data_IF_683214888827
#
_entry.id   IF_683214888827
#
_cell.length_a   1.000
_cell.length_b   1.000
_cell.length_c   1.000
_cell.angle_alpha   90.00
_cell.angle_beta   90.00
_cell.angle_gamma   90.00
#
_symmetry.space_group_name_H-M   'P 1'
#
loop_
_entity.id
_entity.type
_entity.pdbx_description
1 polymer ?
#
# COMPACT_ATOMS: atom_id res chain seq x y z
N UNK A 1 14.31 -16.96 14.74
CA UNK A 1 15.05 -17.69 13.71
C UNK A 1 14.78 -17.09 12.04
N UNK A 2 14.16 -15.93 11.85
CA UNK A 2 14.75 -15.41 10.77
C UNK A 2 16.20 -14.61 10.53
N UNK A 3 16.71 -14.29 11.56
CA UNK A 3 17.86 -13.46 11.90
C UNK A 3 18.90 -14.90 11.03
N UNK A 4 18.92 -15.78 11.91
CA UNK A 4 19.37 -17.50 11.63
C UNK A 4 19.34 -17.91 9.90
N UNK A 5 18.08 -17.62 8.85
CA UNK A 5 17.99 -18.11 8.07
C UNK A 5 18.75 -16.64 6.98
N UNK A 6 18.86 -15.85 7.29
CA UNK A 6 19.92 -14.29 7.08
C UNK A 6 21.06 -14.74 7.50
N UNK A 7 21.84 -15.41 8.47
CA UNK A 7 22.92 -15.80 8.55
C UNK A 7 23.52 -17.38 7.52
N UNK A 8 22.65 -18.04 7.26
CA UNK A 8 22.86 -19.04 6.22
C UNK A 8 23.04 -18.45 5.17
N UNK A 9 22.10 -17.37 4.37
CA UNK A 9 22.28 -17.24 3.69
C UNK A 9 23.73 -16.15 3.37
N UNK A 10 23.91 -15.68 4.40
CA UNK A 10 25.56 -15.25 4.07
C UNK A 10 26.55 -15.98 3.95
N UNK A 11 26.35 -17.46 4.56
CA UNK A 11 27.17 -18.78 4.28
C UNK A 11 27.48 -19.28 3.20
N UNK A 12 26.09 -18.98 2.20
CA UNK A 12 26.02 -19.23 0.92
C UNK A 12 27.61 -20.14 0.26
N UNK A 13 28.47 -19.77 0.44
CA UNK A 13 29.91 -20.26 -0.62
C UNK A 13 30.23 -21.20 0.73
N UNK A 14 29.97 -21.28 1.95
CA UNK A 14 30.62 -21.97 2.58
C UNK A 14 30.12 -23.50 3.25
N UNK A 15 28.46 -23.35 3.19
CA UNK A 15 27.51 -24.18 3.42
C UNK A 15 26.96 -24.70 2.21
N UNK A 16 27.47 -26.18 1.83
CA UNK A 16 26.27 -26.54 0.28
C UNK A 16 25.05 -26.79 0.67
N UNK A 17 24.56 -27.21 2.21
CA UNK A 17 23.23 -27.21 2.68
C UNK A 17 22.42 -26.22 3.15
N UNK A 18 22.72 -25.10 2.65
CA UNK A 18 22.04 -23.48 3.29
C UNK A 18 20.36 -23.17 2.92
N UNK A 19 20.35 -23.86 1.71
CA UNK A 19 18.85 -23.80 1.30
C UNK A 19 18.06 -24.81 1.81
N UNK A 20 18.48 -25.84 2.32
CA UNK A 20 17.98 -26.97 2.71
C UNK A 20 17.80 -26.79 4.37
N UNK A 21 18.89 -26.11 4.81
CA UNK A 21 18.37 -25.43 6.57
C UNK A 21 17.32 -24.10 6.41
N UNK A 22 17.68 -23.25 5.77
CA UNK A 22 16.46 -22.12 5.43
C UNK A 22 15.06 -22.78 5.22
N UNK A 23 15.22 -23.75 4.38
CA UNK A 23 13.60 -24.42 4.48
C UNK A 23 12.99 -25.05 5.67
N UNK A 24 13.92 -25.80 6.31
CA UNK A 24 13.79 -26.28 7.58
C UNK A 24 13.44 -24.98 8.95
N UNK A 25 14.20 -24.01 8.52
CA UNK A 25 14.06 -22.69 9.97
C UNK A 25 12.42 -22.43 9.30
N UNK A 26 11.90 -22.23 7.59
CA UNK A 26 10.57 -21.83 7.92
C UNK A 26 9.70 -22.64 8.13
N UNK A 27 10.09 -23.78 7.54
CA UNK A 27 9.16 -24.98 8.22
C UNK A 27 8.80 -24.75 9.63
N UNK A 28 9.87 -24.57 10.52
CA UNK A 28 9.55 -24.60 11.84
C UNK A 28 9.14 -23.07 12.38
N UNK A 29 9.41 -22.14 11.82
CA UNK A 29 8.44 -20.56 11.82
C UNK A 29 7.14 -20.74 11.42
N UNK A 30 6.53 -21.10 10.43
CA UNK A 30 5.28 -22.00 10.26
C UNK A 30 4.53 -22.69 11.01
N UNK A 31 4.84 -23.95 11.77
CA UNK A 31 4.84 -25.04 12.75
C UNK A 31 4.15 -23.87 13.80
N UNK A 32 5.76 -22.77 14.49
CA UNK A 32 5.56 -21.96 15.49
C UNK A 32 4.20 -21.00 15.37
N UNK A 33 4.02 -19.98 14.18
CA UNK A 33 3.31 -19.56 14.06
C UNK A 33 1.88 -19.81 13.91
N UNK A 34 1.27 -21.13 13.49
CA UNK A 34 0.26 -21.52 13.57
C UNK A 34 0.27 -22.28 14.83
N UNK A 35 0.84 -22.58 15.91
CA UNK A 35 0.75 -22.86 17.26
C UNK A 35 0.45 -21.23 17.56
N UNK A 36 0.70 -20.41 17.59
CA UNK A 36 -0.34 -19.04 17.75
C UNK A 36 -1.59 -18.47 18.06
N UNK A 37 -2.21 -19.27 16.48
CA UNK A 37 -3.33 -19.09 16.16
C UNK A 37 -3.94 -20.11 16.95
N UNK A 38 -3.63 -20.88 17.26
CA UNK A 38 -4.36 -21.58 18.18
C UNK A 38 -4.32 -21.17 19.86
N UNK A 39 -3.38 -20.49 19.87
CA UNK A 39 -3.78 -19.79 21.55
C UNK A 39 -4.65 -18.39 20.99
N UNK A 40 -5.23 -18.28 20.30
CA UNK A 40 -6.43 -17.08 19.52
C UNK A 40 -5.85 -15.62 19.48
N UNK A 41 -4.85 -16.04 19.11
CA UNK A 41 -3.93 -14.60 18.71
C UNK A 41 -3.68 -14.62 17.15
N UNK A 42 -4.66 -13.14 16.66
CA UNK A 42 -4.86 -12.83 15.19
C UNK A 42 -3.51 -12.21 15.07
N UNK A 43 -3.62 -10.90 15.75
CA UNK A 43 -3.00 -9.46 15.31
C UNK A 43 -1.44 -9.83 14.67
N UNK A 44 -0.49 -10.96 15.84
CA UNK A 44 0.50 -11.29 16.25
C UNK A 44 1.04 -12.24 14.83
N UNK A 45 0.42 -13.17 14.83
CA UNK A 45 0.49 -14.46 14.06
C UNK A 45 0.89 -13.62 12.43
N UNK A 46 -0.19 -12.77 12.22
CA UNK A 46 -0.61 -12.01 11.05
C UNK A 46 0.85 -11.23 10.92
N UNK A 47 1.35 -10.48 11.52
CA UNK A 47 2.95 -9.69 11.13
C UNK A 47 4.09 -10.66 11.45
N UNK A 48 3.92 -12.04 12.34
CA UNK A 48 4.94 -12.40 12.14
C UNK A 48 5.53 -13.21 10.55
N UNK A 49 3.81 -13.61 9.95
CA UNK A 49 3.58 -14.32 8.79
C UNK A 49 4.25 -13.09 7.34
N UNK A 50 3.89 -11.60 7.28
CA UNK A 50 4.29 -11.12 6.50
C UNK A 50 5.62 -10.63 6.70
N UNK A 51 6.48 -10.40 8.04
CA UNK A 51 7.67 -10.68 8.18
C UNK A 51 8.64 -11.70 7.79
N UNK A 52 8.33 -13.19 7.18
CA UNK A 52 8.61 -14.13 6.85
C UNK A 52 8.35 -13.70 5.35
N UNK A 53 7.64 -13.54 5.10
CA UNK A 53 6.96 -13.19 3.45
C UNK A 53 8.36 -12.19 3.51
N UNK A 54 8.50 -11.05 4.28
CA UNK A 54 9.91 -10.14 3.66
C UNK A 54 11.24 -10.98 3.63
N UNK A 55 11.11 -12.04 4.82
CA UNK A 55 12.91 -12.48 4.93
C UNK A 55 12.64 -13.93 3.90
N UNK A 56 12.00 -14.44 3.90
CA UNK A 56 11.78 -14.98 2.52
C UNK A 56 12.38 -14.48 0.72
N UNK A 57 11.41 -13.34 0.67
CA UNK A 57 11.68 -12.88 -0.21
C UNK A 57 13.13 -12.21 -0.81
N UNK A 58 13.75 -11.71 0.29
CA UNK A 58 15.10 -11.27 0.71
C UNK A 58 16.02 -12.56 0.07
N UNK A 59 16.09 -13.74 1.19
CA UNK A 59 16.73 -14.89 1.03
C UNK A 59 16.69 -15.50 0.00
N UNK A 60 15.84 -15.74 -0.55
CA UNK A 60 15.42 -16.37 -1.94
C UNK A 60 16.37 -18.16 -2.26
N UNK A 61 16.31 -18.87 -0.83
CA UNK A 61 16.14 -20.12 -1.05
C UNK A 61 15.63 -21.00 -2.14
N UNK A 62 15.73 -22.34 -2.14
CA UNK A 62 14.79 -23.14 -2.90
C UNK A 62 13.47 -23.48 -2.88
N UNK A 63 12.49 -22.69 -3.71
CA UNK A 63 11.31 -23.17 -4.06
C UNK A 63 11.33 -21.73 -2.83
N UNK A 64 11.63 -20.78 -2.44
CA UNK A 64 11.40 -19.46 -1.89
C UNK A 64 9.90 -18.86 -2.57
N UNK A 65 9.80 -18.95 -3.44
CA UNK A 65 8.06 -18.62 -4.17
C UNK A 65 7.10 -18.98 -3.30
N UNK A 66 6.82 -20.62 -3.49
CA UNK A 66 6.13 -21.26 -3.32
C UNK A 66 5.61 -20.59 -1.52
N UNK A 67 6.75 -20.90 -0.51
CA UNK A 67 6.74 -20.41 0.99
C UNK A 67 6.51 -19.32 1.37
N UNK A 68 6.62 -18.42 0.28
CA UNK A 68 6.54 -17.00 0.01
C UNK A 68 5.23 -16.24 0.06
N UNK A 69 4.73 -17.38 -0.93
CA UNK A 69 3.10 -17.37 -1.34
C UNK A 69 2.54 -17.96 -0.12
N UNK A 70 2.75 -19.22 0.03
CA UNK A 70 2.28 -19.54 1.72
C UNK A 70 1.78 -18.46 2.20
N UNK A 71 3.09 -18.20 2.87
CA UNK A 71 3.42 -17.09 4.11
C UNK A 71 2.36 -15.89 3.66
N UNK A 72 2.17 -15.65 2.54
CA UNK A 72 1.21 -14.18 2.05
C UNK A 72 -0.44 -14.76 2.40
N UNK A 73 -0.49 -16.21 1.87
CA UNK A 73 -1.83 -16.57 1.94
C UNK A 73 -2.44 -17.32 3.51
N UNK A 74 -1.40 -17.37 4.16
CA UNK A 74 -1.61 -17.50 6.13
C UNK A 74 -2.42 -15.90 6.34
N UNK A 75 -1.35 -15.24 5.98
CA UNK A 75 -1.72 -13.63 6.22
C UNK A 75 -3.08 -13.04 5.76
N UNK A 76 -3.47 -13.64 4.76
CA UNK A 76 -4.60 -13.25 4.43
C UNK A 76 -5.81 -14.05 4.96
N UNK A 77 -5.67 -15.40 5.03
CA UNK A 77 -6.43 -16.12 5.84
C UNK A 77 -7.01 -15.52 7.61
N UNK A 78 -6.08 -15.02 8.09
CA UNK A 78 -6.13 -14.11 8.97
C UNK A 78 -6.41 -13.30 9.26
N UNK A 79 -6.62 -12.39 8.23
CA UNK A 79 -6.93 -11.23 7.98
C UNK A 79 -8.57 -11.38 8.08
N UNK A 80 -8.99 -12.47 7.50
CA UNK A 80 -10.34 -12.44 6.67
C UNK A 80 -11.46 -12.89 8.04
N UNK A 81 -10.32 -14.31 8.66
CA UNK A 81 -11.46 -15.06 9.49
C UNK A 81 -11.21 -14.52 11.02
N UNK A 82 -9.80 -13.74 11.27
CA UNK A 82 -9.76 -13.45 13.23
C UNK A 82 -10.24 -11.46 13.15
N UNK A 83 -9.73 -11.26 12.11
CA UNK A 83 -9.82 -9.59 12.52
C UNK A 83 -11.08 -9.09 12.11
N UNK A 84 -11.77 -8.69 12.98
CA UNK A 84 -13.35 -8.43 12.88
C UNK A 84 -13.35 -6.49 13.46
N UNK A 85 -12.75 -6.26 13.83
CA UNK A 85 -12.53 -4.78 14.09
C UNK A 85 -12.37 -3.91 13.66
N UNK A 86 -13.15 -3.31 12.52
CA UNK A 86 -13.10 -2.39 12.01
C UNK A 86 -11.95 -1.30 11.59
N UNK A 87 -11.29 -0.65 12.79
CA UNK A 87 -9.84 0.01 12.65
C UNK A 87 -8.79 -0.88 13.12
N UNK A 88 -8.63 -2.62 12.99
CA UNK A 88 -7.71 -3.57 12.91
C UNK A 88 -7.98 -3.63 11.80
N UNK A 89 -8.74 -3.84 10.88
CA UNK A 89 -9.15 -4.57 9.12
C UNK A 89 -8.13 -3.49 8.61
N UNK A 90 -8.57 -2.49 8.96
CA UNK A 90 -7.30 -0.85 7.67
C UNK A 90 -6.28 -1.23 8.07
N UNK A 91 -5.38 -1.01 9.96
CA UNK A 91 -3.96 -1.31 10.19
C UNK A 91 -3.89 -2.56 8.96
N UNK A 92 -4.47 -3.99 9.08
CA UNK A 92 -3.85 -5.34 8.83
C UNK A 92 -3.57 -5.15 7.40
N UNK A 93 -4.61 -4.92 6.59
CA UNK A 93 -4.66 -4.96 5.02
C UNK A 93 -3.91 -3.63 4.57
N UNK A 94 -3.46 -2.24 5.39
CA UNK A 94 -1.93 -1.39 5.46
C UNK A 94 -0.87 -2.13 5.41
N UNK A 95 -0.79 -2.99 6.13
CA UNK A 95 0.56 -3.81 6.40
C UNK A 95 0.68 -4.81 5.29
N UNK A 96 -0.52 -5.66 4.92
CA UNK A 96 -0.23 -6.55 4.11
C UNK A 96 0.27 -5.75 2.29
N UNK A 97 -0.74 -4.85 2.47
CA UNK A 97 -0.01 -4.05 1.60
C UNK A 97 1.21 -3.32 0.88
N UNK A 98 1.52 -3.12 2.10
CA UNK A 98 2.95 -2.51 1.77
C UNK A 98 3.82 -3.49 2.27
N UNK A 99 3.50 -4.97 2.82
CA UNK A 99 4.92 -5.76 2.65
C UNK A 99 4.84 -6.69 1.40
N UNK A 100 3.93 -6.69 0.67
CA UNK A 100 3.42 -7.23 -0.51
C UNK A 100 4.49 -5.75 -1.70
N UNK A 101 3.98 -4.80 -1.45
CA UNK A 101 4.73 -4.00 -2.13
C UNK A 101 6.24 -3.97 -2.03
N UNK A 102 6.67 -4.22 -0.95
CA UNK A 102 8.31 -4.26 -0.99
C UNK A 102 8.61 -5.64 -1.74
N UNK A 103 8.23 -6.84 -1.88
CA UNK A 103 8.20 -8.03 -1.76
C UNK A 103 8.84 -7.64 -3.77
N UNK A 104 9.90 -8.32 -4.04
CA UNK A 104 9.92 -8.56 -5.42
C UNK A 104 10.50 -10.22 -5.99
N UNK A 105 9.74 -10.60 -4.99
CA UNK A 105 10.23 -12.07 -5.44
C UNK A 105 9.19 -13.43 -6.01
N UNK A 106 8.06 -12.73 -6.39
CA UNK A 106 7.34 -13.57 -7.54
C UNK A 106 6.87 -13.03 -8.41
N UNK A 107 6.90 -14.26 -9.57
CA UNK A 107 6.57 -14.36 -10.78
C UNK A 107 5.48 -13.75 -11.16
N UNK A 108 4.28 -13.15 -12.29
CA UNK A 108 3.28 -12.17 -12.07
C UNK A 108 2.18 -13.67 -12.06
N UNK A 109 2.34 -14.62 -12.41
CA UNK A 109 1.40 -15.92 -11.75
C UNK A 109 0.97 -15.92 -10.64
N UNK A 110 1.95 -15.55 -9.68
CA UNK A 110 1.56 -15.48 -8.31
C UNK A 110 1.41 -14.04 -7.55
N UNK A 111 2.15 -12.96 -8.65
CA UNK A 111 1.83 -11.80 -7.88
C UNK A 111 0.54 -11.01 -8.11
N UNK A 112 0.49 -11.36 -9.28
CA UNK A 112 -1.51 -11.07 -10.10
C UNK A 112 -2.53 -10.92 -9.01
N UNK A 113 -2.57 -12.29 -8.44
CA UNK A 113 -4.24 -12.77 -7.27
C UNK A 113 -3.49 -12.32 -6.29
N UNK A 114 -2.44 -12.27 -5.18
CA UNK A 114 -2.11 -11.55 -4.00
C UNK A 114 -2.58 -9.84 -4.94
N UNK A 115 -2.30 -9.16 -5.50
CA UNK A 115 -2.75 -7.61 -5.65
C UNK A 115 -4.10 -7.74 -5.80
N UNK A 116 -4.79 -8.58 -6.55
CA UNK A 116 -5.81 -8.44 -6.29
C UNK A 116 -7.00 -8.68 -5.45
N UNK A 117 -6.91 -9.45 -4.55
CA UNK A 117 -6.77 -10.12 -3.46
C UNK A 117 -6.48 -8.82 -2.50
N UNK A 118 -5.46 -7.81 -2.42
CA UNK A 118 -5.27 -7.05 -1.80
C UNK A 118 -6.32 -5.70 -2.18
N UNK A 119 -6.18 -5.45 -3.54
CA UNK A 119 -7.44 -4.49 -4.11
C UNK A 119 -8.96 -4.97 -3.60
N UNK A 120 -9.61 -6.26 -3.44
CA UNK A 120 -10.82 -6.43 -3.40
C UNK A 120 -10.94 -6.29 -1.77
N UNK A 121 -10.27 -6.58 -0.82
CA UNK A 121 -10.31 -6.31 0.80
C UNK A 121 -10.36 -5.06 1.06
N UNK A 122 -9.02 -4.08 0.76
CA UNK A 122 -9.47 -2.84 0.50
C UNK A 122 -10.76 -2.27 0.30
N UNK A 123 -11.31 -2.69 -0.68
CA UNK A 123 -12.55 -2.41 -1.19
C UNK A 123 -14.07 -2.66 -0.47
N UNK A 124 -13.66 -4.06 0.08
CA UNK A 124 -14.40 -4.60 1.16
C UNK A 124 -14.79 -3.98 2.50
N UNK A 125 -13.17 -3.17 2.93
CA UNK A 125 -13.44 -2.38 4.44
C UNK A 125 -14.97 -1.83 5.09
N UNK A 126 -15.38 -2.36 5.76
CA UNK A 126 -17.30 -1.85 6.63
C UNK A 126 -17.31 -0.18 6.28
N UNK A 127 -15.81 0.58 6.39
CA UNK A 127 -16.15 2.39 7.12
C UNK A 127 -16.07 2.87 5.15
N UNK A 128 -16.70 3.62 5.00
CA UNK A 128 -15.90 4.55 3.31
C UNK A 128 -14.67 5.15 3.43
N UNK A 129 -14.66 5.84 4.77
CA UNK A 129 -13.19 6.83 5.05
C UNK A 129 -12.13 5.58 4.57
N UNK A 130 -11.83 4.82 5.43
CA UNK A 130 -11.03 3.47 5.31
C UNK A 130 -11.38 2.62 4.26
N UNK A 131 -12.26 2.51 3.26
CA UNK A 131 -12.62 1.95 2.02
C UNK A 131 -11.34 3.12 0.98
N UNK A 132 -11.75 4.36 1.27
CA UNK A 132 -11.03 5.36 0.56
C UNK A 132 -9.25 4.94 0.39
N UNK A 133 -8.61 4.91 1.97
CA UNK A 133 -7.65 4.79 2.44
C UNK A 133 -6.82 3.74 1.80
N UNK A 134 -7.67 2.58 1.63
CA UNK A 134 -7.48 1.51 1.83
C UNK A 134 -7.04 1.03 -0.02
N UNK A 135 -7.89 1.73 -0.78
CA UNK A 135 -8.21 1.97 -2.01
C UNK A 135 -6.90 2.59 -2.80
N UNK A 136 -6.75 3.77 -2.34
CA UNK A 136 -5.78 4.55 -2.45
C UNK A 136 -4.49 4.21 -2.29
N UNK A 137 -4.00 3.29 -1.12
CA UNK A 137 -3.01 2.59 -0.26
C UNK A 137 -2.33 1.44 -1.78
N UNK A 138 -3.88 0.96 -2.27
CA UNK A 138 -3.77 -0.07 -3.11
C UNK A 138 -2.59 0.44 -4.77
N UNK A 139 -2.33 1.70 -4.92
CA UNK A 139 -2.42 2.12 -6.00
C UNK A 139 -0.94 2.18 -6.32
N UNK A 140 0.29 1.96 -4.80
CA UNK A 140 1.19 1.93 -4.59
C UNK A 140 2.11 0.43 -5.38
N UNK A 141 0.97 -0.92 -5.21
CA UNK A 141 1.15 -2.11 -5.74
C UNK A 141 1.58 -2.01 -6.74
N UNK A 142 0.77 -1.04 -7.64
CA UNK A 142 0.66 -1.08 -9.21
C UNK A 142 2.00 -0.02 -10.03
N UNK A 143 2.32 0.86 -9.04
CA UNK A 143 3.57 1.62 -9.57
C UNK A 143 4.87 1.24 -8.64
N UNK A 144 4.81 1.19 -8.05
CA UNK A 144 6.67 0.71 -7.25
C UNK A 144 6.37 -0.49 -6.54
N UNK A 145 5.44 -1.62 -6.74
CA UNK A 145 5.55 -2.61 -6.67
C UNK A 145 6.12 -3.41 -7.99
N UNK A 146 7.21 -4.60 -7.19
CA UNK A 146 8.12 -5.33 -8.17
C UNK A 146 7.69 -6.29 -8.26
N UNK A 147 8.60 -7.34 -9.27
CA UNK A 147 8.01 -9.02 -9.96
C UNK A 147 9.48 -9.70 -10.10
N UNK A 148 9.08 -10.61 -10.17
CA UNK A 148 10.49 -11.23 -10.68
C UNK A 148 10.09 -10.82 -12.59
N UNK A 149 9.21 -10.52 -12.93
CA UNK A 149 9.10 -10.10 -14.46
C UNK A 149 9.41 -9.16 -14.74
N UNK A 150 9.22 -8.01 -13.94
CA UNK A 150 10.00 -6.42 -13.96
C UNK A 150 11.49 -6.46 -13.44
N UNK A 151 12.47 -7.73 -13.51
CA UNK A 151 13.58 -8.05 -12.96
C UNK A 151 13.95 -7.31 -11.32
N UNK A 152 12.96 -7.06 -10.74
CA UNK A 152 13.23 -6.09 -9.78
C UNK A 152 12.85 -4.30 -10.48
N UNK A 153 12.23 -3.90 -11.43
CA UNK A 153 12.20 -2.43 -11.46
C UNK A 153 10.40 -2.38 -10.88
N UNK A 154 10.23 -0.94 -10.69
CA UNK A 154 8.70 -0.80 -10.12
C UNK A 154 7.96 -0.52 -11.73
N UNK A 155 6.84 -1.32 -11.54
CA UNK A 155 5.47 -1.77 -12.88
C UNK A 155 5.28 -1.00 -12.88
N UNK A 156 4.95 0.73 -12.50
CA UNK A 156 4.66 2.22 -13.33
C UNK A 156 3.74 1.66 -14.01
N UNK A 157 2.84 0.59 -13.84
CA UNK A 157 1.21 0.84 -14.77
C UNK A 157 0.15 1.92 -14.02
N UNK A 158 0.43 2.88 -14.54
CA UNK A 158 -0.22 4.69 -14.17
C UNK A 158 -1.64 4.34 -14.92
N UNK A 159 -2.13 3.47 -15.50
CA UNK A 159 -3.98 2.93 -15.74
C UNK A 159 -4.26 2.25 -14.33
N UNK A 160 -3.53 1.80 -13.58
CA UNK A 160 -3.93 0.62 -12.36
C UNK A 160 -4.41 2.02 -11.56
N UNK A 161 -2.97 2.49 -11.57
CA UNK A 161 -3.03 3.78 -10.78
C UNK A 161 -4.34 4.84 -10.33
N UNK A 162 -4.67 5.26 -11.57
CA UNK A 162 -5.75 5.97 -12.04
C UNK A 162 -6.62 5.26 -11.78
N UNK A 163 -7.24 4.37 -11.87
CA UNK A 163 -8.27 3.57 -11.48
C UNK A 163 -8.47 3.20 -10.29
N UNK A 164 -7.89 3.12 -8.97
CA UNK A 164 -7.58 3.28 -7.74
C UNK A 164 -7.88 4.59 -7.35
N UNK A 165 -6.97 5.69 -7.91
CA UNK A 165 -7.39 6.85 -6.93
C UNK A 165 -8.96 7.23 -7.25
N UNK A 166 -9.32 7.36 -8.60
CA UNK A 166 -10.68 7.38 -9.42
C UNK A 166 -12.03 6.76 -8.58
N UNK A 167 -11.32 5.21 -8.27
CA UNK A 167 -12.32 4.59 -7.44
C UNK A 167 -12.41 5.16 -6.05
N UNK A 168 -11.20 5.40 -5.15
CA UNK A 168 -10.82 6.51 -3.96
C UNK A 168 -11.74 7.65 -4.00
N UNK A 169 -11.82 8.63 -5.13
CA UNK A 169 -12.49 9.62 -5.28
C UNK A 169 -14.34 9.74 -4.98
N UNK A 170 -14.70 8.82 -6.15
CA UNK A 170 -15.94 8.14 -5.94
C UNK A 170 -16.50 7.27 -4.38
N UNK A 171 -15.64 6.74 -3.84
CA UNK A 171 -16.31 6.21 -2.43
C UNK A 171 -15.99 7.36 -1.40
N UNK A 172 -15.10 8.41 -1.69
CA UNK A 172 -14.70 9.72 -0.82
C UNK A 172 -16.22 10.49 -1.45
N UNK A 173 -16.37 10.84 -1.99
CA UNK A 173 -18.04 11.13 -2.28
C UNK A 173 -18.92 10.51 -1.63
N UNK A 174 -19.14 9.54 -1.49
CA UNK A 174 -20.16 8.93 -0.77
C UNK A 174 -20.06 8.70 0.72
N UNK A 175 -19.29 9.85 1.33
CA UNK A 175 -19.28 9.68 2.48
C UNK A 175 -20.44 10.74 2.88
N UNK A 176 -21.16 10.94 3.97
CA UNK A 176 -21.86 11.46 4.62
C UNK A 176 -21.66 12.55 4.80
N UNK A 177 -20.53 13.01 5.98
CA UNK A 177 -20.01 13.29 6.55
C UNK A 177 -19.04 14.56 5.76
N UNK A 178 -19.42 15.85 5.50
CA UNK A 178 -18.49 16.76 4.96
C UNK A 178 -17.13 17.18 5.33
N UNK A 179 -17.18 17.17 6.50
CA UNK A 179 -16.09 17.40 6.87
C UNK A 179 -15.01 15.96 6.28
N UNK A 180 -15.11 14.91 6.93
CA UNK A 180 -14.55 13.83 6.66
C UNK A 180 -14.04 13.64 4.87
N UNK A 181 -15.25 13.97 4.10
CA UNK A 181 -15.47 14.19 2.37
C UNK A 181 -14.12 15.01 2.29
N UNK A 182 -14.01 16.35 3.10
CA UNK A 182 -13.08 17.03 2.56
C UNK A 182 -11.88 16.60 2.79
N UNK A 183 -11.65 16.07 3.90
CA UNK A 183 -10.18 15.59 4.37
C UNK A 183 -9.60 14.35 3.43
N UNK A 184 -10.71 13.52 2.93
CA UNK A 184 -10.67 12.77 2.06
C UNK A 184 -9.77 13.72 0.37
N UNK A 185 -10.81 14.08 0.08
CA UNK A 185 -10.20 14.90 -1.21
C UNK A 185 -9.26 15.58 -1.49
N UNK A 186 -8.47 16.07 -0.13
CA UNK A 186 -7.24 16.33 0.38
C UNK A 186 -5.96 15.47 0.30
N UNK A 187 -6.50 14.18 1.35
CA UNK A 187 -5.52 13.42 1.32
C UNK A 187 -5.40 12.72 -0.43
N UNK A 188 -6.53 12.39 -1.00
CA UNK A 188 -6.29 11.94 -2.29
C UNK A 188 -5.58 12.81 -3.60
N UNK A 189 -5.64 14.47 -3.28
CA UNK A 189 -5.09 14.98 -3.85
C UNK A 189 -3.74 15.01 -3.65
N UNK A 190 -2.76 14.79 -2.69
CA UNK A 190 -1.75 14.51 -2.18
C UNK A 190 -1.14 12.95 -2.73
N UNK A 191 -2.05 11.74 -2.77
CA UNK A 191 -1.80 10.91 -3.79
C UNK A 191 -1.42 11.11 -5.22
N UNK A 192 -2.60 12.13 -5.82
CA UNK A 192 -2.46 12.10 -7.19
C UNK A 192 -1.21 13.27 -7.42
N UNK A 193 -0.84 13.69 -6.41
CA UNK A 193 0.47 15.00 -6.43
C UNK A 193 1.84 13.81 -6.73
N UNK A 194 1.80 13.23 -5.54
CA UNK A 194 2.77 12.28 -5.54
C UNK A 194 3.33 11.05 -6.71
N UNK A 195 2.09 10.49 -7.83
CA UNK A 195 1.95 10.01 -8.97
C UNK A 195 2.47 10.72 -9.96
N UNK A 196 1.62 12.35 -9.76
CA UNK A 196 2.59 13.28 -10.88
C UNK A 196 3.74 13.38 -10.72
N UNK A 197 4.37 13.46 -10.01
CA UNK A 197 5.90 13.98 -9.56
C UNK A 197 6.37 13.24 -9.64
N UNK A 198 6.25 11.24 -10.01
CA UNK A 198 6.90 10.44 -10.39
C UNK A 198 6.71 10.07 -11.59
N UNK A 199 6.00 11.33 -12.62
CA UNK A 199 6.03 11.58 -13.40
C UNK A 199 4.90 10.37 -14.29
N UNK A 200 4.00 9.62 -13.24
CA UNK A 200 2.72 9.00 -14.46
C UNK A 200 1.78 9.39 -14.87
N UNK A 201 2.54 9.53 -16.19
CA UNK A 201 1.38 10.11 -17.37
C UNK A 201 0.02 10.29 -17.62
N UNK A 202 -0.92 9.38 -17.03
CA UNK A 202 -2.35 9.73 -16.99
C UNK A 202 -2.70 10.49 -16.01
N UNK A 203 -1.94 10.87 -14.98
CA UNK A 203 -2.14 11.76 -13.74
C UNK A 203 -2.09 12.94 -14.49
N UNK A 204 -2.62 14.04 -14.72
CA UNK A 204 -2.62 15.50 -15.33
C UNK A 204 -3.09 16.33 -14.52
N UNK A 205 -2.32 17.71 -15.07
CA UNK A 205 -2.83 19.23 -14.05
C UNK A 205 -4.11 19.12 -14.20
N UNK A 206 -5.07 18.54 -14.95
CA UNK A 206 -6.76 19.23 -15.12
C UNK A 206 -7.34 18.04 -14.19
N UNK A 207 -6.94 16.81 -13.94
CA UNK A 207 -7.14 16.02 -12.93
C UNK A 207 -6.69 16.53 -11.44
N UNK A 208 -5.82 17.07 -11.51
CA UNK A 208 -5.14 18.11 -10.26
C UNK A 208 -6.35 19.20 -10.36
N UNK A 209 -6.50 19.81 -11.37
CA UNK A 209 -7.24 21.56 -10.85
C UNK A 209 -9.19 20.88 -10.63
N UNK A 210 -9.58 19.51 -11.41
CA UNK A 210 -10.60 18.86 -10.56
C UNK A 210 -11.06 18.70 -9.16
N UNK A 211 -9.66 18.25 -8.98
CA UNK A 211 -10.21 17.93 -7.33
C UNK A 211 -9.82 19.01 -6.40
N UNK A 212 -8.94 19.76 -6.40
CA UNK A 212 -9.01 21.42 -6.00
C UNK A 212 -9.97 21.66 -6.31
N UNK A 213 -10.97 22.08 -7.36
CA UNK A 213 -11.91 22.47 -7.40
C UNK A 213 -13.21 21.94 -6.49
N UNK A 214 -13.50 20.69 -6.81
CA UNK A 214 -13.96 20.21 -5.62
C UNK A 214 -13.77 20.67 -4.29
N UNK A 215 -12.96 20.35 -3.54
CA UNK A 215 -12.15 20.82 -2.70
C UNK A 215 -13.04 22.50 -2.12
N UNK A 216 -12.52 23.15 -3.04
CA UNK A 216 -13.17 24.75 -2.83
C UNK A 216 -14.36 25.13 -2.84
N UNK A 217 -14.85 24.16 -2.93
CA UNK A 217 -16.34 24.08 -3.55
C UNK A 217 -17.21 23.23 -1.89
N UNK A 218 -16.51 22.21 -1.42
CA UNK A 218 -17.05 21.84 -0.21
C UNK A 218 -16.54 23.02 1.02
N UNK A 219 -15.44 23.21 1.08
CA UNK A 219 -14.95 24.07 2.09
C UNK A 219 -15.25 24.95 2.77
N UNK A 220 -16.24 25.66 1.95
CA UNK A 220 -17.36 26.64 2.96
C UNK A 220 -18.55 26.29 3.51
N UNK A 221 -19.01 25.13 3.05
CA UNK A 221 -19.42 24.47 4.06
C UNK A 221 -19.03 23.97 5.51
N UNK A 222 -17.74 23.99 5.72
CA UNK A 222 -17.90 23.28 6.98
C UNK A 222 -17.76 24.05 7.62
N UNK A 223 -18.72 23.81 8.89
CA UNK A 223 -18.88 24.17 10.27
C UNK A 223 -17.32 24.59 10.79
N UNK A 224 -17.05 25.64 11.81
CA UNK A 224 -16.08 26.21 12.33
C UNK A 224 -16.00 24.83 13.74
N UNK A 225 -14.91 24.11 13.38
CA UNK A 225 -14.29 23.55 14.38
C UNK A 225 -12.54 22.85 14.58
N UNK A 226 -12.07 22.53 15.45
CA UNK A 226 -10.32 22.04 15.32
C UNK A 226 -10.23 21.80 14.15
N UNK A 227 -11.10 20.48 13.75
CA UNK A 227 -10.88 19.19 12.43
C UNK A 227 -10.95 19.96 11.32
N UNK A 228 -11.79 21.26 11.33
CA UNK A 228 -11.66 22.18 9.85
C UNK A 228 -11.23 22.75 9.63
N UNK A 229 -10.59 23.40 11.37
CA UNK A 229 -9.00 24.05 11.20
C UNK A 229 -7.44 23.29 10.58
N UNK A 230 -7.81 22.04 10.72
CA UNK A 230 -6.67 21.34 10.74
C UNK A 230 -6.89 20.98 9.11
N UNK A 231 -8.28 20.44 8.87
CA UNK A 231 -7.91 20.37 7.36
C UNK A 231 -7.75 21.69 6.28
N UNK A 232 -8.31 22.73 6.28
CA UNK A 232 -7.86 23.97 6.05
C UNK A 232 -6.34 23.96 6.24
N UNK A 233 -5.64 24.01 7.05
CA UNK A 233 -4.51 23.84 7.12
C UNK A 233 -3.51 22.93 6.26
N UNK A 234 -3.99 21.58 6.13
CA UNK A 234 -3.38 20.38 5.64
C UNK A 234 -3.64 20.98 4.09
N UNK A 235 -4.65 21.69 3.47
CA UNK A 235 -4.90 21.83 2.30
C UNK A 235 -3.78 23.24 1.49
N UNK A 236 -3.70 24.06 2.79
CA UNK A 236 -2.91 25.39 2.77
C UNK A 236 -1.46 24.79 2.30
N UNK A 237 -1.14 24.01 2.72
CA UNK A 237 0.53 23.40 2.99
C UNK A 237 0.73 22.75 1.99
N UNK A 238 -0.69 22.12 1.30
CA UNK A 238 -0.54 21.20 -0.10
C UNK A 238 -0.59 22.08 -1.22
N UNK A 239 -1.10 23.36 -1.00
CA UNK A 239 -1.33 24.30 -2.25
C UNK A 239 0.39 25.21 -2.16
N UNK A 240 0.47 25.11 -1.43
CA UNK A 240 2.21 25.79 -0.86
C UNK A 240 3.26 25.11 -1.67
N UNK A 241 3.17 23.51 -1.12
CA UNK A 241 4.15 23.01 -1.96
C UNK A 241 3.79 23.22 -3.69
N UNK A 242 2.23 22.87 -4.10
CA UNK A 242 2.05 23.17 -5.45
C UNK A 242 2.91 24.48 -6.08
N UNK A 243 2.27 25.40 -5.67
CA UNK A 243 3.50 27.03 -5.83
C UNK A 243 4.93 27.18 -6.13
N UNK A 244 5.31 26.30 -4.47
CA UNK A 244 7.09 25.79 -4.68
C UNK A 244 7.26 25.76 -6.04
N UNK A 245 6.69 24.06 -6.22
CA UNK A 245 7.01 23.16 -7.32
C UNK A 245 6.96 24.02 -8.68
N UNK A 246 6.10 24.90 -8.66
CA UNK A 246 6.01 25.91 -10.14
C UNK A 246 6.88 27.01 -9.93
N UNK A 247 7.27 27.62 -8.66
CA UNK A 247 8.15 28.47 -8.79
C UNK A 247 9.88 28.14 -9.35
N UNK A 248 10.04 26.84 -8.50
CA UNK A 248 11.25 26.05 -8.88
C UNK A 248 11.13 25.02 -9.70
N UNK A 249 11.77 25.03 -10.57
CA UNK A 249 11.05 24.15 -12.14
C UNK A 249 12.38 23.48 -12.31
N UNK A 250 13.53 23.41 -11.63
CA UNK A 250 14.87 22.67 -11.98
C UNK A 250 14.96 21.45 -10.80
N UNK A 251 13.61 20.94 -9.91
CA UNK A 251 13.44 19.77 -9.33
C UNK A 251 13.20 18.56 -10.45
N UNK A 252 13.53 17.58 -10.08
CA UNK A 252 13.18 16.20 -11.78
C UNK A 252 11.50 15.93 -11.44
N UNK A 253 10.92 16.40 -12.26
CA UNK A 253 9.74 15.78 -12.58
C UNK A 253 8.69 16.86 -13.51
N UNK A 254 7.18 16.41 -13.98
CA UNK A 254 6.86 17.20 -14.57
C UNK A 254 6.68 18.38 -14.53
N UNK A 255 6.37 19.56 -15.51
CA UNK A 255 5.91 20.74 -15.15
C UNK A 255 4.63 21.25 -14.58
N UNK A 256 4.19 21.51 -13.66
CA UNK A 256 2.41 22.10 -13.56
C UNK A 256 2.20 22.91 -13.86
N UNK A 257 2.55 23.21 -15.67
CA UNK A 257 1.67 23.79 -16.60
C UNK A 257 0.08 23.88 -16.46
N UNK A 258 -0.55 24.71 -16.45
CA UNK A 258 -1.73 25.17 -16.85
C UNK A 258 -2.80 24.36 -15.17
N UNK A 259 -1.85 24.69 -13.86
CA UNK A 259 -2.48 24.25 -12.66
C UNK A 259 -3.17 25.45 -12.09
N UNK A 260 -4.35 25.58 -11.71
CA UNK A 260 -4.89 26.89 -11.05
C UNK A 260 -5.10 26.58 -9.75
N UNK A 261 -4.51 27.50 -8.75
CA UNK A 261 -4.69 27.78 -7.84
C UNK A 261 -5.49 28.39 -6.61
#
# INVERSE_FOLDING_TARGET
AYQLAFTYKGLKDQDEMWQKKCQKIFQFCHSTITALMKAELAELPLRLFLQGALAIGEIRFDNFEMVGYEFMSQAFSIYEDEISDSKAQLAAITLIIATFEQMSCFSEENAEPVRNQCALYASKLLRKPDQCRGVATCSHIFWSGKSLATEGKEMQDGNKVLDCLKKGIRIASQCMDTSVQVQLYVELLNHYIYFYEKENSPVTVQILNQVIAKIQEELPNLGISEETEQIQKHLANTLDHLKNRMRYSDSPGQPYHGLVL
#
